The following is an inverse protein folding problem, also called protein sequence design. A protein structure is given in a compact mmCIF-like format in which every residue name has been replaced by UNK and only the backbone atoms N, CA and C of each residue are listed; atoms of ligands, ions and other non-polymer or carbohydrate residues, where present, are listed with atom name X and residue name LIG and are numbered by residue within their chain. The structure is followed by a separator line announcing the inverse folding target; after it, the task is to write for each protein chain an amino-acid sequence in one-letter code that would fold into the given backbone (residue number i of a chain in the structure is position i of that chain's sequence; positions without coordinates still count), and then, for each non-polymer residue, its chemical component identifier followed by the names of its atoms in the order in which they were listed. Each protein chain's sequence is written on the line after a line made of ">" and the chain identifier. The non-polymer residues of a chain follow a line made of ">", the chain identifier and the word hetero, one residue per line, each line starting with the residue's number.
data_IF_273061401757
#
_entry.id   IF_273061401757
#
_cell.length_a   1.000
_cell.length_b   1.000
_cell.length_c   1.000
_cell.angle_alpha   90.00
_cell.angle_beta   90.00
_cell.angle_gamma   90.00
#
_symmetry.space_group_name_H-M   'P 1'
#
loop_
_entity.id
_entity.type
_entity.pdbx_description
1 polymer ?
#
# COMPACT_ATOMS: atom_id res chain seq x y z
N UNK A 1 -8.06 2.77 -8.04
CA UNK A 1 -8.78 4.02 -7.39
C UNK A 1 -9.79 4.20 -6.51
N UNK A 2 -9.94 3.89 -5.30
CA UNK A 2 -10.61 4.03 -4.49
C UNK A 2 -10.99 3.54 -3.29
N UNK A 3 -9.36 2.56 -3.08
CA UNK A 3 -9.95 1.24 -1.52
C UNK A 3 -9.84 2.59 -0.27
N UNK A 4 -8.32 3.14 -0.04
CA UNK A 4 -8.39 3.86 1.12
C UNK A 4 -9.74 4.90 1.07
N UNK A 5 -10.04 5.89 0.43
CA UNK A 5 -11.10 6.33 0.73
C UNK A 5 -12.39 5.71 0.61
N UNK A 6 -13.03 4.87 0.71
CA UNK A 6 -13.88 3.76 0.75
C UNK A 6 -13.90 3.44 2.17
N UNK A 7 -12.50 2.96 2.58
CA UNK A 7 -12.17 2.54 3.75
C UNK A 7 -11.96 3.55 4.69
N UNK A 8 -12.19 4.94 4.22
CA UNK A 8 -11.92 6.02 5.52
C UNK A 8 -13.67 6.70 6.03
N UNK A 9 -14.15 6.46 4.62
CA UNK A 9 -15.52 6.66 4.52
C UNK A 9 -16.39 5.46 4.84
N UNK A 10 -16.16 4.62 4.45
CA UNK A 10 -16.88 2.89 5.19
C UNK A 10 -16.87 2.80 6.25
N UNK A 11 -15.52 3.03 6.48
CA UNK A 11 -15.21 2.56 8.52
C UNK A 11 -15.71 3.58 9.53
N UNK A 12 -15.65 4.90 9.25
CA UNK A 12 -16.20 6.27 9.91
C UNK A 12 -17.73 6.23 9.68
N UNK A 13 -18.75 5.94 8.81
CA UNK A 13 -19.69 6.06 8.73
C UNK A 13 -20.22 4.66 9.29
N UNK A 14 -19.71 3.38 8.91
CA UNK A 14 -20.00 2.15 9.98
C UNK A 14 -19.62 2.90 11.67
N UNK A 15 -18.56 3.13 12.37
CA UNK A 15 -18.70 3.62 13.46
C UNK A 15 -19.56 4.25 13.82
N UNK A 16 -20.23 5.48 13.00
CA UNK A 16 -21.08 6.25 13.83
C UNK A 16 -22.50 5.21 13.51
N UNK A 17 -22.99 4.69 12.81
CA UNK A 17 -23.83 3.63 13.23
C UNK A 17 -24.09 2.68 14.43
N UNK A 18 -22.90 1.99 14.38
CA UNK A 18 -22.57 1.73 15.60
C UNK A 18 -23.03 2.07 16.54
N UNK A 19 -22.19 3.59 16.54
CA UNK A 19 -22.44 4.32 18.26
C UNK A 19 -24.41 4.98 18.11
N UNK A 20 -24.56 5.24 17.27
CA UNK A 20 -25.80 5.72 17.36
C UNK A 20 -27.39 4.67 17.42
N UNK A 21 -26.64 3.55 16.80
CA UNK A 21 -28.47 3.03 16.76
C UNK A 21 -28.12 0.87 16.83
N UNK A 22 -26.62 0.86 17.51
CA UNK A 22 -25.91 -0.39 18.13
C UNK A 22 -25.54 -1.47 17.19
N UNK A 23 -25.24 -2.54 18.05
CA UNK A 23 -24.11 -3.19 17.36
C UNK A 23 -24.37 -4.36 15.91
N UNK A 24 -25.67 -4.40 15.28
CA UNK A 24 -26.62 -5.64 14.80
C UNK A 24 -26.29 -4.37 13.14
N UNK A 25 -26.82 -2.98 13.05
CA UNK A 25 -27.04 -2.05 12.33
C UNK A 25 -25.55 -1.64 11.30
N UNK A 26 -24.31 -1.55 11.62
CA UNK A 26 -23.43 -1.87 10.56
C UNK A 26 -23.77 -2.83 9.58
N UNK A 27 -23.86 -4.09 10.19
CA UNK A 27 -24.19 -5.67 8.95
C UNK A 27 -24.86 -5.15 8.09
N UNK A 28 -26.22 -4.58 8.77
CA UNK A 28 -27.24 -4.53 7.63
C UNK A 28 -26.94 -2.93 6.58
N UNK A 29 -26.31 -2.13 6.96
CA UNK A 29 -25.67 -1.39 5.86
C UNK A 29 -24.63 -1.68 5.20
N UNK A 30 -23.81 -2.95 5.56
CA UNK A 30 -22.81 -3.73 4.66
C UNK A 30 -23.36 -4.33 4.06
N UNK A 31 -24.55 -5.07 3.68
CA UNK A 31 -25.26 -5.84 3.05
C UNK A 31 -25.89 -4.99 2.10
N UNK A 32 -26.77 -4.09 2.42
CA UNK A 32 -27.69 -3.02 1.57
C UNK A 32 -26.23 -2.43 0.45
N UNK A 33 -25.28 -1.88 1.01
CA UNK A 33 -23.91 -1.57 -0.29
C UNK A 33 -23.68 -2.43 -1.17
N UNK A 34 -23.56 -3.74 -0.49
CA UNK A 34 -23.10 -4.97 -0.90
C UNK A 34 -24.04 -4.82 -2.29
N UNK A 35 -25.34 -5.00 -2.00
CA UNK A 35 -26.41 -5.69 -3.11
C UNK A 35 -26.43 -4.28 -3.75
N UNK A 36 -26.50 -3.12 -3.54
CA UNK A 36 -26.27 -1.70 -4.32
C UNK A 36 -25.19 -2.21 -5.28
N UNK A 37 -23.92 -2.28 -4.99
CA UNK A 37 -22.52 -2.29 -6.01
C UNK A 37 -22.90 -3.88 -6.89
N UNK A 38 -23.27 -4.82 -6.42
CA UNK A 38 -23.96 -5.65 -7.04
C UNK A 38 -24.45 -5.98 -8.07
N UNK A 39 -25.98 -4.62 -7.45
CA UNK A 39 -27.16 -4.16 -9.05
C UNK A 39 -26.24 -3.48 -10.07
N UNK A 40 -25.02 -2.41 -9.85
CA UNK A 40 -24.43 -1.17 -10.37
C UNK A 40 -23.54 -1.98 -10.95
N UNK A 41 -23.01 -3.08 -10.82
CA UNK A 41 -22.37 -4.05 -11.98
C UNK A 41 -23.04 -4.78 -13.09
N UNK A 42 -23.99 -5.18 -12.66
CA UNK A 42 -24.48 -6.04 -13.82
C UNK A 42 -25.15 -4.68 -14.52
N UNK A 43 -25.61 -3.39 -14.34
CA UNK A 43 -25.99 -2.39 -14.75
C UNK A 43 -24.92 -1.78 -15.87
N UNK A 44 -23.79 -1.42 -15.29
CA UNK A 44 -22.65 -1.59 -16.00
C UNK A 44 -22.30 -2.66 -16.83
N UNK A 45 -22.01 -3.77 -16.29
CA UNK A 45 -21.92 -4.90 -17.72
C UNK A 45 -22.57 -4.66 -18.56
N UNK A 46 -23.86 -4.34 -18.70
CA UNK A 46 -25.04 -4.63 -19.71
C UNK A 46 -24.77 -3.04 -20.81
N UNK A 47 -24.42 -1.83 -20.32
CA UNK A 47 -24.08 -0.86 -21.12
C UNK A 47 -22.49 -0.88 -21.33
N UNK A 48 -21.80 -1.67 -20.94
CA UNK A 48 -20.49 -1.02 -21.20
C UNK A 48 -19.81 -2.98 -21.08
N UNK A 49 -20.41 -3.69 -22.85
CA UNK A 49 -20.06 -5.43 -22.53
C UNK A 49 -18.49 -5.28 -22.35
N UNK A 50 -17.59 -6.22 -22.18
CA UNK A 50 -16.74 -6.81 -21.83
C UNK A 50 -15.61 -6.46 -23.22
N UNK A 51 -14.75 -6.10 -23.68
CA UNK A 51 -14.23 -5.54 -24.83
C UNK A 51 -13.33 -7.40 -25.18
N UNK A 52 -14.52 -8.23 -26.15
CA UNK A 52 -13.75 -9.16 -26.65
C UNK A 52 -12.55 -9.14 -27.03
N UNK A 53 -11.70 -9.52 -26.41
CA UNK A 53 -9.85 -9.66 -27.14
C UNK A 53 -9.90 -10.96 -27.28
N UNK A 54 -10.35 -11.22 -28.81
CA UNK A 54 -10.38 -12.19 -28.86
C UNK A 54 -9.28 -13.24 -28.93
N UNK A 55 -7.78 -12.80 -29.57
CA UNK A 55 -6.84 -13.23 -28.33
C UNK A 55 -6.40 -13.70 -27.19
N UNK A 56 -7.28 -13.25 -26.16
CA UNK A 56 -7.67 -12.91 -24.55
C UNK A 56 -8.45 -14.47 -24.39
N UNK A 57 -9.38 -14.70 -25.21
CA UNK A 57 -10.67 -15.88 -25.35
C UNK A 57 -9.74 -17.39 -25.72
N UNK A 58 -9.41 -16.96 -26.80
CA UNK A 58 -8.62 -17.92 -27.45
C UNK A 58 -7.64 -18.73 -26.27
N UNK A 59 -6.93 -18.15 -25.71
CA UNK A 59 -6.18 -18.24 -24.73
C UNK A 59 -6.78 -19.17 -23.59
N UNK A 60 -7.98 -18.32 -22.98
CA UNK A 60 -8.98 -18.64 -21.83
C UNK A 60 -8.97 -20.28 -22.46
N UNK A 61 -9.82 -20.12 -23.22
CA UNK A 61 -10.09 -21.57 -23.66
C UNK A 61 -9.41 -23.06 -23.58
N UNK A 62 -7.73 -22.69 -23.58
CA UNK A 62 -6.93 -23.70 -23.59
C UNK A 62 -6.79 -23.74 -21.46
N UNK A 63 -7.05 -24.86 -21.15
CA UNK A 63 -7.18 -25.06 -19.84
C UNK A 63 -5.42 -25.30 -19.79
N UNK A 64 -4.94 -24.02 -19.48
CA UNK A 64 -3.37 -24.08 -19.12
C UNK A 64 -3.08 -24.41 -17.74
N UNK A 65 -2.67 -25.42 -17.60
CA UNK A 65 -2.13 -25.89 -16.33
C UNK A 65 -2.16 -24.25 -15.30
N UNK A 66 -2.37 -24.48 -14.07
CA UNK A 66 -2.23 -23.43 -12.85
C UNK A 66 -0.37 -22.88 -13.08
N UNK A 67 0.28 -24.36 -13.21
CA UNK A 67 1.94 -24.34 -12.76
C UNK A 67 2.61 -23.46 -13.87
N UNK A 68 2.05 -23.72 -15.55
CA UNK A 68 2.01 -23.34 -16.77
C UNK A 68 2.47 -21.76 -16.64
N UNK A 69 1.05 -21.37 -16.26
CA UNK A 69 1.06 -20.14 -16.47
C UNK A 69 1.52 -19.13 -15.21
N UNK A 70 1.69 -19.59 -13.67
CA UNK A 70 2.57 -19.46 -13.07
C UNK A 70 4.23 -19.19 -13.59
N UNK A 71 4.93 -20.28 -14.41
CA UNK A 71 6.15 -20.58 -14.83
C UNK A 71 6.38 -19.24 -15.89
N UNK A 72 5.35 -19.04 -16.72
CA UNK A 72 5.05 -17.75 -17.31
C UNK A 72 4.85 -16.75 -16.95
N UNK A 73 4.64 -16.22 -15.68
CA UNK A 73 4.64 -15.00 -14.81
C UNK A 73 6.53 -15.00 -14.84
N UNK A 74 7.07 -15.57 -13.90
CA UNK A 74 8.07 -15.36 -13.58
C UNK A 74 9.07 -15.49 -14.12
N UNK A 75 8.97 -16.44 -15.55
CA UNK A 75 9.81 -15.92 -16.95
C UNK A 75 10.06 -14.81 -17.53
N UNK A 76 9.27 -13.55 -17.23
CA UNK A 76 9.42 -12.43 -17.46
C UNK A 76 10.01 -11.67 -17.40
N UNK A 77 10.92 -11.13 -18.00
CA UNK A 77 12.29 -10.16 -17.86
C UNK A 77 11.87 -8.59 -16.83
N UNK A 78 12.51 -8.73 -16.26
CA UNK A 78 12.37 -7.98 -14.59
C UNK A 78 11.02 -7.95 -13.58
N UNK A 79 10.34 -9.32 -13.22
CA UNK A 79 9.48 -9.68 -12.64
C UNK A 79 10.14 -10.19 -11.30
N UNK A 80 11.01 -10.99 -11.21
CA UNK A 80 11.77 -10.90 -10.13
C UNK A 80 12.17 -10.00 -9.24
N UNK A 81 13.05 -8.70 -9.76
CA UNK A 81 12.43 -7.81 -9.01
C UNK A 81 11.41 -6.79 -8.48
N UNK A 82 10.42 -7.09 -9.52
CA UNK A 82 9.28 -6.78 -9.31
C UNK A 82 8.78 -6.86 -8.17
N UNK A 83 8.52 -8.54 -8.24
CA UNK A 83 7.89 -9.19 -6.77
C UNK A 83 8.59 -8.53 -6.06
N UNK A 84 9.89 -8.45 -5.64
CA UNK A 84 10.64 -8.45 -4.73
C UNK A 84 10.59 -7.16 -4.23
N UNK A 85 10.32 -6.02 -4.87
CA UNK A 85 10.26 -4.54 -4.57
C UNK A 85 8.63 -4.60 -3.89
N UNK A 86 7.24 -5.27 -4.71
CA UNK A 86 6.17 -5.32 -4.35
C UNK A 86 5.99 -6.29 -2.82
N UNK A 87 6.30 -7.17 -2.32
CA UNK A 87 6.58 -7.75 -1.40
C UNK A 87 7.36 -6.38 -0.49
N UNK A 88 8.30 -6.19 -0.37
CA UNK A 88 9.14 -5.27 0.45
C UNK A 88 8.42 -3.73 0.75
N UNK A 89 8.03 -2.80 -0.35
CA UNK A 89 7.82 -1.43 -0.11
C UNK A 89 6.92 -1.08 0.71
N UNK A 90 6.03 -2.41 0.97
CA UNK A 90 4.55 -1.81 1.88
C UNK A 90 5.02 -1.67 3.23
N UNK A 91 5.42 -3.53 3.87
CA UNK A 91 4.81 -3.46 4.74
C UNK A 91 5.95 -2.79 6.14
N UNK A 92 6.89 -2.68 5.65
CA UNK A 92 8.09 -1.17 7.03
C UNK A 92 7.06 0.17 6.94
N UNK A 93 6.55 0.64 6.39
CA UNK A 93 5.64 1.78 6.47
C UNK A 93 4.66 1.26 6.88
N UNK A 94 4.28 0.40 6.31
CA UNK A 94 2.49 -0.13 6.79
C UNK A 94 2.73 -0.84 8.36
N UNK A 95 3.92 -1.10 8.74
CA UNK A 95 4.17 -1.76 10.57
C UNK A 95 4.17 -0.66 10.89
N UNK A 96 4.94 0.30 10.91
CA UNK A 96 5.30 2.11 11.35
C UNK A 96 3.71 2.21 11.74
N UNK A 97 2.74 2.72 10.98
CA UNK A 97 1.12 2.42 10.56
C UNK A 97 0.18 1.75 11.78
N UNK A 98 0.89 0.48 11.96
CA UNK A 98 0.13 -0.03 12.97
C UNK A 98 0.52 -0.29 14.21
N UNK A 99 1.97 0.10 14.52
CA UNK A 99 2.08 0.94 15.79
C UNK A 99 2.43 1.88 16.31
N UNK A 100 1.65 2.84 15.53
CA UNK A 100 1.10 4.69 15.59
C UNK A 100 0.57 4.94 17.03
N UNK A 101 -0.79 3.45 17.11
CA UNK A 101 -1.49 3.84 18.51
C UNK A 101 -0.87 3.57 19.57
N UNK A 102 -0.41 2.48 19.56
CA UNK A 102 0.61 1.70 21.16
C UNK A 102 1.64 2.88 21.33
N UNK A 103 2.52 3.75 20.38
CA UNK A 103 3.54 4.07 20.60
C UNK A 103 2.59 5.44 21.16
N UNK A 104 1.78 5.85 20.87
CA UNK A 104 1.24 7.56 21.32
C UNK A 104 0.84 7.10 22.66
N UNK A 105 0.03 6.02 22.75
CA UNK A 105 -0.50 5.75 24.17
C UNK A 105 0.74 5.71 25.34
N UNK A 106 2.13 4.53 24.81
CA UNK A 106 3.00 4.64 25.66
C UNK A 106 3.61 6.06 25.94
N UNK A 107 3.39 6.96 25.58
CA UNK A 107 4.12 8.55 25.04
C UNK A 107 3.60 9.08 25.96
N UNK A 108 2.22 8.51 26.92
CA UNK A 108 1.40 9.28 27.52
C UNK A 108 -0.03 10.04 27.00
N UNK A 109 0.38 10.10 25.60
CA UNK A 109 -0.75 10.78 24.82
C UNK A 109 -2.68 9.90 25.29
N UNK A 110 -3.59 10.84 25.94
CA UNK A 110 -4.58 10.21 26.04
C UNK A 110 -5.42 9.92 24.47
N UNK A 111 -6.37 8.38 25.32
CA UNK A 111 -6.99 7.75 24.27
C UNK A 111 -7.97 8.37 23.24
N UNK A 112 -8.41 9.66 23.69
CA UNK A 112 -8.88 10.76 23.14
C UNK A 112 -8.37 11.29 21.79
N UNK A 113 -7.89 12.13 21.98
CA UNK A 113 -6.61 12.88 21.23
C UNK A 113 -5.71 11.75 20.46
N UNK A 114 -5.60 10.34 20.86
CA UNK A 114 -4.66 9.64 19.32
C UNK A 114 -6.39 8.97 18.44
N UNK A 115 -7.68 8.88 19.03
CA UNK A 115 -8.32 8.39 17.95
C UNK A 115 -9.10 10.22 17.62
N UNK A 116 -8.69 11.32 17.61
CA UNK A 116 -8.90 12.28 16.90
C UNK A 116 -7.33 12.44 15.61
N UNK A 117 -6.44 12.41 16.00
CA UNK A 117 -5.17 11.91 15.32
C UNK A 117 -4.91 10.75 13.87
N UNK A 118 -5.63 9.67 14.68
CA UNK A 118 -5.50 8.48 13.91
C UNK A 118 -6.68 8.70 13.02
N UNK A 119 -7.86 9.42 13.41
CA UNK A 119 -8.46 9.97 12.51
C UNK A 119 -7.90 11.19 11.08
N UNK A 120 -7.76 11.79 11.60
CA UNK A 120 -6.82 13.09 10.88
C UNK A 120 -6.09 12.33 9.73
N UNK A 121 -4.95 11.49 10.48
CA UNK A 121 -4.31 10.98 9.78
C UNK A 121 -5.37 10.17 8.45
N UNK A 122 -6.47 9.46 8.57
CA UNK A 122 -6.52 8.13 7.77
C UNK A 122 -6.81 8.89 6.60
N UNK A 123 -7.69 9.99 6.96
CA UNK A 123 -8.13 11.24 6.02
C UNK A 123 -7.01 11.48 5.19
N UNK A 124 -5.44 12.24 6.08
CA UNK A 124 -4.81 12.34 4.74
C UNK A 124 -3.81 11.46 3.83
N UNK A 125 -3.68 10.27 4.63
CA UNK A 125 -3.33 8.98 3.90
C UNK A 125 -4.56 8.87 2.41
N UNK A 126 -5.45 9.03 2.31
CA UNK A 126 -6.37 9.14 1.51
C UNK A 126 -6.36 10.17 0.49
N UNK A 127 -6.00 11.30 1.21
CA UNK A 127 -6.16 12.41 -0.42
C UNK A 127 -4.53 12.43 -0.24
N UNK A 128 -3.65 11.69 0.17
CA UNK A 128 -2.63 11.69 -0.35
C UNK A 128 -2.01 10.43 -1.22
N UNK A 129 -3.14 9.27 -1.26
CA UNK A 129 -2.99 8.47 -2.11
C UNK A 129 -4.10 8.80 -3.30
N UNK A 130 -4.24 10.19 -3.43
CA UNK A 130 -4.78 10.47 -4.69
C UNK A 130 -3.60 11.29 -5.33
N UNK A 131 -2.93 12.16 -4.77
CA UNK A 131 -2.03 12.98 -5.31
C UNK A 131 -0.80 12.12 -6.32
N UNK A 132 -0.60 11.06 -5.67
CA UNK A 132 0.32 9.86 -6.76
C UNK A 132 -0.35 9.94 -8.44
N UNK A 133 -1.34 9.96 -8.55
CA UNK A 133 -1.79 9.80 -10.21
C UNK A 133 -1.52 11.13 -10.60
N UNK A 134 -1.01 12.28 -10.30
CA UNK A 134 -0.81 13.75 -10.86
C UNK A 134 1.16 13.31 -10.82
N UNK A 135 1.62 12.68 -10.13
CA UNK A 135 2.56 12.44 -10.28
C UNK A 135 3.35 11.02 -11.53
N UNK A 136 2.55 10.23 -11.35
CA UNK A 136 2.69 9.00 -12.80
C UNK A 136 2.07 9.70 -13.74
N UNK A 137 1.76 10.85 -14.05
CA UNK A 137 1.17 11.35 -15.44
C UNK A 137 2.40 12.10 -15.75
N UNK A 138 3.05 12.54 -15.36
CA UNK A 138 4.78 13.73 -15.35
C UNK A 138 5.76 12.57 -15.43
N UNK A 139 5.97 11.86 -14.54
CA UNK A 139 7.02 11.11 -14.25
C UNK A 139 7.49 9.46 -14.62
N UNK A 140 8.27 9.10 -14.86
CA UNK A 140 8.23 7.56 -15.06
C UNK A 140 8.26 6.96 -13.83
N UNK A 141 7.42 5.82 -14.04
CA UNK A 141 6.33 4.66 -12.77
C UNK A 141 7.74 4.21 -11.43
N UNK A 142 9.08 4.03 -12.11
CA UNK A 142 10.52 3.75 -11.66
C UNK A 142 11.05 4.93 -10.83
N UNK A 143 10.70 6.20 -11.51
CA UNK A 143 11.35 7.54 -10.97
C UNK A 143 10.45 7.80 -9.54
N UNK A 144 9.40 7.44 -9.79
CA UNK A 144 8.19 8.15 -9.04
C UNK A 144 7.91 6.87 -7.57
N UNK A 145 8.64 5.34 -7.91
CA UNK A 145 8.97 4.56 -6.73
C UNK A 145 9.80 4.56 -5.84
N UNK A 146 10.79 5.52 -6.59
CA UNK A 146 12.43 5.71 -5.87
C UNK A 146 12.04 6.61 -5.15
N UNK A 147 11.76 8.34 -5.69
CA UNK A 147 11.52 9.26 -4.67
C UNK A 147 10.51 8.96 -3.81
N UNK A 148 9.15 8.11 -3.42
CA UNK A 148 8.62 7.88 -2.51
C UNK A 148 8.90 6.78 -1.75
N UNK A 149 10.06 5.98 -1.67
CA UNK A 149 11.05 5.09 -1.00
C UNK A 149 11.76 5.82 -0.46
N UNK A 150 12.48 7.19 -0.58
CA UNK A 150 13.26 8.20 0.10
C UNK A 150 12.35 8.35 1.10
N UNK A 151 11.28 9.21 0.63
CA UNK A 151 9.96 9.07 1.12
C UNK A 151 9.21 8.69 2.65
N UNK A 152 9.30 7.42 2.48
CA UNK A 152 8.92 6.23 3.52
C UNK A 152 10.36 6.44 4.68
N UNK A 153 11.55 6.33 3.97
CA UNK A 153 12.82 6.01 4.65
C UNK A 153 13.14 7.51 6.03
N UNK A 154 12.63 8.82 5.33
CA UNK A 154 12.53 10.11 5.55
C UNK A 154 11.67 9.90 6.78
N UNK A 155 10.17 9.83 6.70
CA UNK A 155 9.36 8.94 7.43
C UNK A 155 9.31 8.27 8.90
N UNK A 156 10.09 7.64 8.40
CA UNK A 156 10.48 6.46 9.71
C UNK A 156 11.66 7.02 10.76
N UNK A 157 12.68 7.71 9.78
CA UNK A 157 13.90 8.45 10.44
C UNK A 157 12.80 9.34 11.37
N UNK A 158 12.00 9.59 11.16
CA UNK A 158 11.15 11.10 11.99
C UNK A 158 10.84 10.53 13.13
N UNK A 159 10.39 9.33 12.75
CA UNK A 159 9.64 8.82 14.15
C UNK A 159 10.80 8.16 15.16
N UNK A 160 11.44 7.47 14.35
CA UNK A 160 13.01 7.32 14.85
C UNK A 160 13.50 8.35 16.27
N UNK A 161 13.37 9.41 15.81
CA UNK A 161 14.29 10.47 16.40
C UNK A 161 13.03 11.14 17.49
N UNK A 162 11.63 10.85 17.23
CA UNK A 162 10.99 11.65 18.08
C UNK A 162 10.50 10.13 19.78
N UNK A 163 10.56 8.88 19.12
CA UNK A 163 10.71 8.01 19.95
C UNK A 163 11.99 7.77 20.60
N UNK A 164 13.41 8.31 20.06
CA UNK A 164 14.46 7.64 20.76
C UNK A 164 14.89 9.26 21.81
N UNK A 165 14.12 10.39 21.14
CA UNK A 165 13.95 11.75 22.47
C UNK A 165 12.98 11.56 23.32
N UNK A 166 11.95 10.72 22.89
CA UNK A 166 10.73 10.75 24.05
C UNK A 166 9.67 12.24 23.85
N UNK A 167 9.78 12.56 22.76
CA UNK A 167 8.84 13.83 22.74
C UNK A 167 7.43 12.97 22.69
N UNK A 168 6.56 13.97 23.97
CA UNK A 168 5.36 13.39 23.46
C UNK A 168 4.15 15.17 23.08
N UNK A 169 5.35 15.63 22.39
CA UNK A 169 4.32 17.02 22.13
C UNK A 169 4.19 17.14 20.62
N UNK A 170 3.54 18.70 19.93
CA UNK A 170 3.44 18.86 18.31
C UNK A 170 4.48 17.61 17.47
N UNK A 171 5.79 17.66 17.79
CA UNK A 171 6.67 17.30 17.23
C UNK A 171 6.61 15.52 16.57
N UNK A 172 5.56 14.71 17.43
CA UNK A 172 5.50 12.97 17.29
C UNK A 172 4.23 13.32 16.63
N UNK A 173 3.02 14.71 16.68
CA UNK A 173 2.01 14.53 15.77
C UNK A 173 2.29 15.07 14.00
N UNK A 174 3.39 15.62 14.12
CA UNK A 174 3.85 15.90 12.66
C UNK A 174 4.54 14.79 12.30
N UNK A 175 5.48 14.49 13.19
CA UNK A 175 5.83 12.69 12.68
C UNK A 175 4.96 11.61 12.20
N UNK A 176 3.75 11.75 13.09
CA UNK A 176 1.94 11.39 12.66
C UNK A 176 1.82 11.23 11.44
N UNK A 177 1.51 12.35 10.97
CA UNK A 177 1.05 12.76 10.19
C UNK A 177 1.94 12.79 8.61
N UNK A 178 3.40 12.96 8.63
CA UNK A 178 4.48 12.54 8.05
C UNK A 178 4.20 10.54 7.55
N UNK A 179 4.10 10.10 8.75
CA UNK A 179 3.97 8.38 8.45
C UNK A 179 2.62 8.13 7.55
N UNK A 180 1.56 8.94 7.58
CA UNK A 180 0.12 8.96 7.31
C UNK A 180 0.70 9.35 5.93
N UNK A 181 0.66 10.46 5.05
CA UNK A 181 0.69 10.77 3.84
C UNK A 181 2.01 9.74 3.19
N UNK A 182 2.77 9.32 3.64
CA UNK A 182 3.66 8.82 3.01
C UNK A 182 3.33 7.25 2.57
N UNK A 183 2.99 7.22 3.47
CA UNK A 183 1.91 5.92 3.81
C UNK A 183 0.75 5.69 2.50
N UNK A 184 -0.10 7.07 2.32
CA UNK A 184 -1.24 6.82 1.22
C UNK A 184 -0.09 7.22 -0.18
N UNK A 185 0.80 8.01 0.20
CA UNK A 185 1.67 7.95 -1.34
C UNK A 185 1.98 6.74 -1.62
N UNK A 186 2.78 5.98 -0.80
CA UNK A 186 3.42 4.57 -1.51
C UNK A 186 2.30 3.88 -1.76
N UNK A 187 0.99 3.26 -0.97
CA UNK A 187 -0.34 2.40 -1.30
C UNK A 187 -0.35 2.92 -2.95
N UNK A 188 -0.91 4.30 -3.36
CA UNK A 188 -1.32 4.73 -4.50
C UNK A 188 -0.44 4.19 -5.91
N UNK A 189 1.26 4.05 -5.73
CA UNK A 189 2.10 4.20 -6.67
C UNK A 189 1.45 2.34 -6.87
N UNK A 190 1.86 1.93 -5.67
CA UNK A 190 1.71 0.11 -5.82
C UNK A 190 0.72 -0.39 -5.77
N UNK A 191 -0.16 0.09 -5.79
CA UNK A 191 -1.47 -0.15 -6.75
C UNK A 191 -2.01 -0.08 -8.11
N UNK A 192 -1.55 1.02 -8.13
CA UNK A 192 -1.52 1.44 -9.68
C UNK A 192 -0.22 0.93 -10.31
N UNK A 193 0.92 0.17 -9.68
CA UNK A 193 2.18 -0.23 -10.50
C UNK A 193 1.54 -1.96 -10.52
N UNK A 194 0.61 -2.62 -9.68
CA UNK A 194 0.13 -3.77 -9.68
C UNK A 194 -0.58 -3.89 -10.76
N UNK A 195 -1.63 -2.93 -11.33
CA UNK A 195 -2.55 -2.73 -12.70
C UNK A 195 -1.71 -2.81 -13.56
N UNK A 196 -0.82 -2.05 -13.74
CA UNK A 196 0.38 -1.83 -14.85
C UNK A 196 1.00 -3.12 -15.32
N UNK A 197 1.75 -4.06 -14.31
CA UNK A 197 2.31 -5.14 -14.67
C UNK A 197 1.42 -6.40 -14.34
N UNK A 198 0.10 -6.06 -14.06
CA UNK A 198 -0.58 -7.19 -14.62
C UNK A 198 -1.41 -7.61 -16.23
N UNK A 199 -1.26 -8.85 -16.38
CA UNK A 199 -1.39 -9.33 -17.89
C UNK A 199 -2.87 -9.14 -18.24
N UNK A 200 -3.21 -8.11 -19.06
CA UNK A 200 -4.75 -8.41 -19.80
C UNK A 200 -5.54 -9.66 -20.08
N UNK A 201 -4.89 -10.54 -20.58
CA UNK A 201 -5.26 -11.96 -20.57
C UNK A 201 -5.32 -12.61 -19.16
N UNK A 202 -4.82 -12.76 -18.21
CA UNK A 202 -4.72 -13.59 -17.13
C UNK A 202 -4.76 -12.59 -15.99
N UNK A 203 -5.09 -11.68 -16.00
CA UNK A 203 -5.11 -10.36 -14.81
C UNK A 203 -5.39 -11.06 -13.03
N UNK A 204 -6.24 -11.80 -13.41
CA UNK A 204 -7.20 -12.20 -11.86
C UNK A 204 -5.54 -13.65 -11.24
N UNK A 205 -5.13 -14.18 -12.31
CA UNK A 205 -4.41 -15.02 -11.84
C UNK A 205 -2.98 -14.57 -11.31
N UNK A 206 -2.49 -13.47 -12.12
CA UNK A 206 -1.66 -12.51 -11.56
C UNK A 206 -1.33 -11.22 -10.47
N UNK A 207 -2.54 -11.12 -10.39
CA UNK A 207 -3.05 -10.21 -9.10
C UNK A 207 -3.12 -10.72 -7.93
N UNK A 208 -3.84 -12.17 -8.28
CA UNK A 208 -3.98 -12.90 -6.61
C UNK A 208 -2.63 -13.56 -6.12
N UNK A 209 -1.93 -13.64 -7.23
CA UNK A 209 0.14 -13.93 -6.78
C UNK A 209 0.31 -12.43 -5.57
N UNK A 210 0.56 -11.82 -6.62
CA UNK A 210 0.69 -10.52 -6.26
C UNK A 210 0.17 -10.42 -4.91
N UNK A 211 -1.04 -10.14 -4.47
CA UNK A 211 -1.78 -9.85 -3.09
C UNK A 211 -1.72 -11.02 -2.61
N UNK A 212 -1.44 -11.90 -2.44
CA UNK A 212 -0.94 -13.53 -1.77
C UNK A 212 0.99 -12.73 -1.08
N UNK A 213 1.28 -12.65 -2.09
CA UNK A 213 2.50 -12.32 -1.79
C UNK A 213 2.80 -10.87 -0.68
N UNK A 214 2.14 -9.62 -1.56
CA UNK A 214 2.28 -8.73 -0.98
C UNK A 214 1.52 -8.95 0.77
N UNK A 215 0.50 -9.54 0.86
CA UNK A 215 -0.20 -9.94 2.18
C UNK A 215 0.68 -10.71 3.22
N UNK A 216 1.55 -11.95 2.84
CA UNK A 216 2.42 -12.71 3.88
C UNK A 216 3.16 -12.06 3.76
N UNK A 217 4.05 -10.84 3.33
CA UNK A 217 5.11 -9.96 3.72
C UNK A 217 4.30 -8.85 5.27
N UNK A 218 2.87 -8.45 4.83
CA UNK A 218 2.27 -7.51 5.67
C UNK A 218 2.07 -8.46 6.86
N UNK A 219 2.33 -9.40 6.68
CA UNK A 219 1.81 -10.04 8.16
C UNK A 219 2.92 -10.60 9.10
N UNK A 220 4.52 -10.89 8.03
CA UNK A 220 5.99 -10.71 8.55
C UNK A 220 6.48 -10.09 9.56
N UNK A 221 6.41 -8.96 8.70
CA UNK A 221 6.98 -7.38 9.19
C UNK A 221 6.80 -7.08 10.41
N UNK A 222 5.28 -7.05 10.70
CA UNK A 222 4.35 -6.68 11.96
C UNK A 222 5.20 -7.73 13.26
N UNK A 223 5.43 -8.57 12.58
CA UNK A 223 5.60 -10.17 13.69
C UNK A 223 6.76 -9.75 14.03
N UNK A 224 8.07 -9.71 13.49
CA UNK A 224 9.17 -9.13 13.40
C UNK A 224 9.70 -7.88 14.30
N UNK A 225 9.25 -7.14 13.82
CA UNK A 225 8.89 -5.79 14.67
C UNK A 225 8.44 -5.90 16.35
N UNK A 226 7.65 -6.72 16.31
CA UNK A 226 6.96 -6.67 17.81
C UNK A 226 8.15 -8.02 18.63
N UNK A 227 8.95 -8.42 17.99
CA UNK A 227 10.39 -9.19 18.49
C UNK A 227 11.11 -8.42 18.73
N UNK A 228 11.31 -7.36 18.03
CA UNK A 228 12.43 -6.23 18.22
C UNK A 228 12.21 -5.39 19.08
N UNK A 229 10.65 -4.90 19.01
CA UNK A 229 10.33 -4.14 20.54
C UNK A 229 10.35 -4.11 21.53
N UNK A 230 9.84 -5.57 21.98
CA UNK A 230 10.34 -6.48 22.84
C UNK A 230 11.43 -6.42 23.70
N UNK A 231 12.52 -6.53 22.46
CA UNK A 231 14.15 -6.83 22.86
C UNK A 231 14.50 -4.97 23.13
N UNK A 232 14.70 -4.15 22.15
CA UNK A 232 15.24 -3.04 22.13
C UNK A 232 14.32 -1.68 22.57
N UNK A 233 13.03 -1.93 22.63
CA UNK A 233 12.10 -0.74 22.63
C UNK A 233 12.12 -0.55 21.40
N UNK A 234 10.89 0.55 21.57
CA UNK A 234 10.37 1.69 20.45
C UNK A 234 11.49 1.99 19.37
N UNK A 235 13.04 2.53 19.67
CA UNK A 235 13.95 3.21 19.14
C UNK A 235 14.45 1.67 18.35
N UNK A 236 14.39 1.20 18.69
CA UNK A 236 15.29 -0.50 17.95
C UNK A 236 14.37 -0.71 16.97
N UNK A 237 13.70 -0.87 17.59
CA UNK A 237 11.89 -1.09 16.35
C UNK A 237 12.01 -0.49 15.19
N UNK A 238 12.48 0.72 15.28
CA UNK A 238 11.94 2.02 14.15
C UNK A 238 13.59 1.54 13.45
N UNK A 239 14.86 1.90 14.17
CA UNK A 239 16.02 0.88 13.27
C UNK A 239 15.62 -0.05 12.03
N UNK A 240 15.01 -1.24 12.99
CA UNK A 240 14.90 -2.35 12.03
C UNK A 240 14.07 -1.96 10.74
N UNK A 241 12.80 -1.13 10.72
CA UNK A 241 12.28 -0.64 9.47
C UNK A 241 12.67 0.23 8.93
N UNK A 242 13.61 0.87 9.30
CA UNK A 242 14.34 2.13 8.57
C UNK A 242 15.24 1.15 7.96
N UNK A 243 15.89 0.29 8.29
CA UNK A 243 16.96 -0.64 7.75
C UNK A 243 16.51 -1.13 6.58
N UNK A 244 15.25 -1.94 6.85
CA UNK A 244 14.31 -2.61 5.41
C UNK A 244 13.86 -1.97 4.64
N UNK A 245 13.19 -0.36 4.76
CA UNK A 245 12.99 0.80 4.08
C UNK A 245 14.24 1.29 3.58
N UNK A 246 15.55 1.11 3.88
CA UNK A 246 16.56 1.39 2.98
C UNK A 246 17.11 0.59 2.02
N UNK A 247 17.21 -1.08 2.09
CA UNK A 247 17.02 -1.69 1.14
C UNK A 247 15.81 -1.82 0.10
N UNK A 248 15.11 -1.37 0.16
CA UNK A 248 13.94 -1.31 -0.43
C UNK A 248 14.47 0.45 -1.55
N UNK A 249 14.66 0.94 -0.93
CA UNK A 249 15.05 1.99 -1.49
C UNK A 249 16.46 2.42 -2.69
N UNK A 250 17.30 1.45 -2.07
CA UNK A 250 18.64 0.75 -2.78
C UNK A 250 18.02 -0.13 -4.21
N UNK A 251 17.57 -0.99 -3.89
CA UNK A 251 16.53 -1.81 -4.61
C UNK A 251 15.72 -1.31 -5.36
N UNK A 252 15.08 -0.10 -5.46
CA UNK A 252 14.61 1.15 -6.30
C UNK A 252 14.95 2.39 -7.16
N UNK A 253 16.13 2.11 -6.44
CA UNK A 253 17.47 3.14 -7.34
C UNK A 253 17.85 1.90 -8.23
N UNK A 254 18.09 0.95 -7.75
CA UNK A 254 19.13 0.06 -9.16
C UNK A 254 17.76 -0.21 -10.22
N UNK A 255 16.72 -0.36 -9.81
CA UNK A 255 15.86 -0.72 -10.46
C UNK A 255 15.14 0.79 -11.40
N UNK A 256 15.36 1.53 -10.87
CA UNK A 256 15.54 2.85 -11.65
C UNK A 256 16.72 3.07 -12.87
N UNK A 257 17.47 2.52 -12.03
CA UNK A 257 18.64 2.90 -12.84
C UNK A 257 18.75 1.81 -14.51
N UNK A 258 18.40 0.38 -13.94
CA UNK A 258 18.48 -0.29 -14.86
C UNK A 258 17.09 -0.02 -16.02
N UNK A 259 16.47 0.63 -16.14
CA UNK A 259 15.37 0.77 -17.32
C UNK A 259 15.25 2.46 -16.95
N UNK A 260 16.53 3.38 -16.95
CA UNK A 260 16.18 4.44 -17.36
C UNK A 260 16.54 4.73 -18.93
N UNK A 261 15.95 5.03 -19.78
CA UNK A 261 16.25 5.45 -21.15
C UNK A 261 17.83 6.15 -21.00
N UNK A 262 18.43 5.06 -21.68
CA UNK A 262 19.88 5.30 -21.54
C UNK A 262 19.60 6.61 -22.83
N UNK A 263 20.07 7.95 -21.65
CA UNK A 263 20.49 8.77 -22.91
C UNK A 263 21.96 9.30 -23.49
N UNK A 264 22.25 7.70 -24.24
CA UNK A 264 23.70 7.41 -24.94
C UNK A 264 23.20 6.56 -25.46
N UNK A 265 23.36 6.95 -26.94
CA UNK A 265 23.59 5.75 -28.11
C UNK A 265 22.94 6.10 -29.44
N UNK A 266 22.03 6.89 -30.15
CA UNK A 266 21.19 7.47 -31.24
C UNK A 266 22.09 8.88 -31.48
N UNK A 267 23.74 9.62 -31.57
CA UNK A 267 23.82 10.53 -32.28
C UNK A 267 25.03 10.12 -32.82
N UNK A 268 25.29 9.45 -33.93
CA UNK A 268 26.08 9.61 -34.88
C UNK A 268 25.62 8.60 -35.96
#
# INVERSE_FOLDING_TARGET
>A
MSAYFAAVIGGGLMLLVYASLGWSWPFYLFVFMALLAGILLVTVGHVFPPIKDEKANERSGKTLSFFTMWKGYFQRPNMGMWNVILMLYFPFIGTAWLYLKPVMLDMGIGLENVAWIASLCGVLAALASFTYSLFMYQFSPYRVLFLFSILNVLALFGMYIVVSMEWSDWRLIVAVMGVSIVLGLSSGVLFGLIMNYSRTAFSASDYGLQSSLFSFTRILVPISAGIILDKTGYSGMYLWLILGAVVVCILSFYWMRLNAPTLKGEAL
#
